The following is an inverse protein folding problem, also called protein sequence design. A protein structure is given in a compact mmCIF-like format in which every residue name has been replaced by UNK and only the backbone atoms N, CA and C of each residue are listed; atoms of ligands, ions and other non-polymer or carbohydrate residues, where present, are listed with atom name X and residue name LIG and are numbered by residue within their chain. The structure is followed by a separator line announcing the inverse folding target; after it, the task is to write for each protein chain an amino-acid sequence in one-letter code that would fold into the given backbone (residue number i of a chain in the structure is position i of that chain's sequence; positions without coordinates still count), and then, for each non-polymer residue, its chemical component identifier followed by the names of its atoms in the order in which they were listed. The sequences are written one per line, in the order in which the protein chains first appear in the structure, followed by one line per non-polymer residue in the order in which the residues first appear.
data_IF_047009305926
#
_entry.id   IF_047009305926
#
_cell.length_a   1.000
_cell.length_b   1.000
_cell.length_c   1.000
_cell.angle_alpha   90.00
_cell.angle_beta   90.00
_cell.angle_gamma   90.00
#
_symmetry.space_group_name_H-M   'P 1'
#
loop_
_entity.id
_entity.type
_entity.pdbx_description
1 polymer ?
#
# COMPACT_ATOMS: atom_id res chain seq x y z
N UNK A 1 19.31 -3.01 2.27
CA UNK A 1 18.17 -1.99 3.26
C UNK A 1 17.64 -1.46 2.19
N UNK A 2 16.34 -1.45 1.71
CA UNK A 2 15.59 -1.03 0.51
C UNK A 2 15.81 0.70 0.55
N UNK A 3 15.55 1.48 -0.45
CA UNK A 3 15.51 3.37 -0.02
C UNK A 3 14.04 2.93 -0.72
N UNK A 4 13.80 2.91 -1.65
CA UNK A 4 12.44 3.02 -2.22
C UNK A 4 12.05 2.14 -3.90
N UNK A 5 11.05 2.12 -3.36
CA UNK A 5 10.37 0.78 -5.21
C UNK A 5 9.44 1.46 -5.70
N UNK A 6 9.45 1.31 -7.03
CA UNK A 6 8.69 1.72 -8.05
C UNK A 6 8.20 0.92 -8.94
N UNK A 7 6.64 1.04 -9.37
CA UNK A 7 5.79 0.29 -9.76
C UNK A 7 5.08 0.99 -10.76
N UNK A 8 4.86 0.63 -12.23
CA UNK A 8 4.09 1.13 -13.49
C UNK A 8 2.58 0.94 -13.24
N UNK A 9 1.63 2.05 -13.05
CA UNK A 9 0.39 1.74 -13.12
C UNK A 9 -0.51 2.56 -14.56
N UNK A 10 -1.31 1.87 -14.82
CA UNK A 10 -1.92 1.72 -16.31
C UNK A 10 -2.73 3.31 -16.19
N UNK A 11 -2.96 4.10 -15.25
CA UNK A 11 -4.18 5.03 -14.95
C UNK A 11 -3.16 5.44 -13.96
N UNK A 12 -2.36 6.98 -14.27
CA UNK A 12 -2.00 7.48 -13.47
C UNK A 12 -2.65 8.26 -12.17
N UNK A 13 -3.88 9.00 -12.79
CA UNK A 13 -4.58 9.90 -11.85
C UNK A 13 -5.43 8.69 -10.94
N UNK A 14 -6.12 8.13 -11.10
CA UNK A 14 -6.53 6.69 -10.60
C UNK A 14 -5.64 6.32 -9.51
N UNK A 15 -4.81 5.53 -9.92
CA UNK A 15 -4.00 4.96 -9.18
C UNK A 15 -3.19 6.49 -7.96
N UNK A 16 -2.77 7.55 -8.55
CA UNK A 16 -2.73 8.36 -7.45
C UNK A 16 -3.38 8.54 -6.14
N UNK A 17 -4.67 8.79 -6.67
CA UNK A 17 -5.59 9.19 -5.81
C UNK A 17 -6.17 7.49 -4.71
N UNK A 18 -6.11 6.49 -5.10
CA UNK A 18 -6.14 5.09 -4.82
C UNK A 18 -4.70 5.50 -3.37
N UNK A 19 -3.82 5.37 -4.07
CA UNK A 19 -2.95 5.68 -2.87
C UNK A 19 -2.58 6.56 -2.38
N UNK A 20 -3.05 7.69 -2.74
CA UNK A 20 -3.17 8.63 -1.45
C UNK A 20 -4.38 8.46 -0.17
N UNK A 21 -5.39 7.73 -0.69
CA UNK A 21 -6.52 7.14 0.05
C UNK A 21 -5.74 6.00 1.02
N UNK A 22 -5.13 5.15 0.87
CA UNK A 22 -4.80 4.25 1.24
C UNK A 22 -3.70 3.99 2.11
N UNK A 23 -2.89 4.60 1.81
CA UNK A 23 -1.59 4.97 2.28
C UNK A 23 -1.64 6.18 3.39
N UNK A 24 -2.65 7.05 3.55
CA UNK A 24 -3.10 7.33 4.45
C UNK A 24 -3.23 7.61 5.74
N UNK A 25 -4.02 5.81 6.07
CA UNK A 25 -4.01 5.57 7.48
C UNK A 25 -2.66 4.76 7.82
N UNK A 26 -1.64 4.94 7.06
CA UNK A 26 -0.34 4.40 8.11
C UNK A 26 0.33 5.51 7.65
N UNK A 27 0.06 6.44 7.43
CA UNK A 27 1.05 8.08 8.01
C UNK A 27 1.73 8.23 6.62
N UNK A 28 1.45 7.64 5.80
CA UNK A 28 1.87 8.05 4.47
C UNK A 28 1.34 9.19 3.60
N UNK A 29 2.09 10.33 3.03
CA UNK A 29 1.44 11.32 2.00
C UNK A 29 1.76 11.22 0.75
N UNK A 30 1.74 11.94 0.18
CA UNK A 30 2.31 12.40 -1.39
C UNK A 30 3.37 13.59 -1.11
N UNK A 31 4.38 12.87 -1.02
CA UNK A 31 5.55 14.15 -1.02
C UNK A 31 5.95 14.77 -2.20
N UNK A 32 5.96 14.10 -3.68
CA UNK A 32 6.52 14.14 -4.49
C UNK A 32 5.82 14.13 -5.70
N UNK A 33 5.81 15.03 -6.92
CA UNK A 33 4.99 14.54 -8.00
C UNK A 33 5.77 15.39 -8.85
N UNK A 34 6.39 14.28 -9.81
CA UNK A 34 7.09 14.25 -11.13
C UNK A 34 6.60 13.88 -12.14
N UNK A 35 6.77 14.91 -13.24
CA UNK A 35 5.97 14.18 -14.19
C UNK A 35 5.76 13.20 -14.34
N UNK A 36 3.97 12.42 -14.35
CA UNK A 36 3.89 11.10 -14.76
C UNK A 36 4.31 10.10 -13.51
N UNK A 37 5.06 11.04 -12.19
CA UNK A 37 5.55 9.96 -11.15
C UNK A 37 5.22 10.65 -9.95
N UNK A 38 4.71 9.69 -9.20
CA UNK A 38 3.98 10.62 -7.68
C UNK A 38 5.08 9.56 -6.72
N UNK A 39 5.28 9.75 -5.73
CA UNK A 39 5.83 9.43 -4.76
C UNK A 39 5.28 9.82 -3.06
N UNK A 40 5.43 8.63 -2.32
CA UNK A 40 5.00 8.47 -1.40
C UNK A 40 5.60 8.14 -0.23
N UNK A 41 5.27 8.52 0.84
CA UNK A 41 6.41 8.07 2.06
C UNK A 41 5.52 8.69 3.41
N UNK A 42 6.75 9.17 4.37
CA UNK A 42 6.71 9.03 5.51
C UNK A 42 7.53 10.64 5.97
N UNK A 43 7.23 11.47 6.88
CA UNK A 43 8.45 12.75 7.32
C UNK A 43 9.22 13.10 5.97
N UNK A 44 8.41 13.35 5.12
CA UNK A 44 9.48 14.24 4.12
C UNK A 44 10.15 13.11 2.84
N UNK A 45 10.14 11.88 3.19
CA UNK A 45 10.89 11.19 2.13
C UNK A 45 9.88 9.84 1.53
N UNK A 46 10.05 10.37 0.39
CA UNK A 46 9.31 9.19 -0.65
C UNK A 46 9.75 7.51 -0.79
N UNK A 47 9.30 6.77 -0.32
CA UNK A 47 9.81 5.64 -0.42
C UNK A 47 9.08 4.06 -1.72
N UNK A 48 7.43 4.82 -1.57
CA UNK A 48 7.04 4.25 -2.91
C UNK A 48 6.71 4.61 -4.15
N UNK A 49 6.64 4.79 -5.36
CA UNK A 49 6.71 5.57 -6.29
C UNK A 49 5.73 5.25 -6.70
N UNK A 50 5.08 5.45 -7.91
CA UNK A 50 4.24 5.09 -8.84
C UNK A 50 4.69 5.79 -10.29
N UNK A 51 4.55 5.14 -11.28
CA UNK A 51 4.32 6.42 -12.71
C UNK A 51 3.34 5.34 -13.74
N UNK A 52 2.82 6.55 -14.28
CA UNK A 52 2.26 6.31 -15.40
C UNK A 52 2.58 5.53 -16.80
N UNK A 53 0.77 4.82 -17.15
CA UNK A 53 1.18 5.11 -18.67
C UNK A 53 2.13 3.67 -19.28
N UNK A 54 2.22 3.20 -18.31
CA UNK A 54 1.99 0.95 -18.52
C UNK A 54 2.15 0.41 -17.08
N UNK A 55 1.80 -1.10 -17.38
CA UNK A 55 1.34 -1.90 -16.40
C UNK A 55 2.53 -2.83 -15.70
N UNK A 56 2.86 -2.87 -14.79
CA UNK A 56 3.88 -3.75 -14.00
C UNK A 56 3.52 -5.44 -14.01
N UNK A 57 4.71 -5.94 -15.07
CA UNK A 57 4.00 -7.41 -15.39
C UNK A 57 5.11 -8.12 -14.91
N UNK A 58 4.86 -9.87 -14.22
CA UNK A 58 3.89 -9.43 -13.30
C UNK A 58 3.65 -9.11 -12.73
N UNK A 59 2.27 -9.21 -11.94
CA UNK A 59 1.79 -8.77 -10.52
C UNK A 59 3.08 -8.65 -9.67
N UNK A 60 3.11 -7.87 -8.73
CA UNK A 60 4.22 -7.49 -7.54
C UNK A 60 3.39 -7.73 -6.31
N UNK A 61 3.97 -8.16 -4.80
CA UNK A 61 3.90 -7.95 -3.83
C UNK A 61 4.28 -6.90 -2.24
N UNK A 62 3.78 -5.80 -2.30
CA UNK A 62 4.25 -4.45 -1.58
C UNK A 62 3.73 -4.82 -0.20
N UNK A 63 4.40 -4.86 0.73
CA UNK A 63 4.06 -4.81 2.24
C UNK A 63 4.10 -3.75 2.93
N UNK A 64 3.28 -2.95 3.25
CA UNK A 64 3.73 -1.62 4.49
C UNK A 64 3.58 -2.09 5.91
N UNK A 65 4.61 -1.47 6.98
CA UNK A 65 4.29 -1.68 7.83
C UNK A 65 3.59 -0.72 9.05
N UNK A 66 2.47 -1.04 9.94
CA UNK A 66 2.24 -0.26 10.33
C UNK A 66 2.63 -0.24 11.63
N UNK A 67 2.20 0.54 12.70
CA UNK A 67 2.68 0.67 14.06
C UNK A 67 1.42 -0.20 15.03
N UNK A 68 0.23 0.08 14.57
CA UNK A 68 -0.42 -0.54 15.46
C UNK A 68 -1.77 -1.52 14.45
N UNK A 69 -2.38 -2.07 14.91
CA UNK A 69 -3.36 -2.79 14.29
C UNK A 69 -4.92 -2.35 13.97
N UNK A 70 -5.30 -0.83 14.65
CA UNK A 70 -6.12 -0.22 14.20
C UNK A 70 -5.59 0.44 12.74
N UNK A 71 -4.31 0.67 12.20
CA UNK A 71 -3.96 1.32 10.96
C UNK A 71 -4.04 0.01 10.06
N UNK A 72 -3.80 -1.08 10.20
CA UNK A 72 -4.02 -1.95 9.35
C UNK A 72 -5.83 -2.25 8.33
N UNK A 73 -6.86 -2.17 10.09
CA UNK A 73 -7.73 -2.05 9.83
C UNK A 73 -8.34 -0.92 8.81
N UNK A 74 -7.62 0.25 8.95
CA UNK A 74 -8.13 1.49 8.70
C UNK A 74 -7.52 1.25 6.76
N UNK A 75 -6.22 0.74 6.84
CA UNK A 75 -6.13 0.66 5.60
C UNK A 75 -6.60 -0.57 4.62
N UNK A 76 -7.14 -1.52 5.30
CA UNK A 76 -8.26 -2.43 4.65
C UNK A 76 -9.50 -1.47 3.95
N UNK A 77 -10.01 -0.38 4.82
CA UNK A 77 -11.36 -0.21 4.29
C UNK A 77 -11.22 0.64 3.81
N UNK A 78 -10.08 1.98 3.60
CA UNK A 78 -9.80 2.71 2.82
C UNK A 78 -9.71 2.14 1.64
N UNK A 79 -8.71 0.86 1.38
CA UNK A 79 -8.75 0.12 -0.23
C UNK A 79 -10.05 0.03 -0.59
N UNK A 80 -10.71 -0.93 0.17
CA UNK A 80 -12.14 -1.51 -0.28
C UNK A 80 -12.53 -0.40 -0.63
N UNK A 81 -12.70 0.81 -0.07
CA UNK A 81 -13.66 2.00 -0.66
C UNK A 81 -13.30 2.99 -1.69
N UNK A 82 -11.61 2.64 -1.77
CA UNK A 82 -11.17 3.25 -3.16
C UNK A 82 -11.19 2.12 -4.09
N UNK A 83 -11.55 0.80 -4.44
CA UNK A 83 -12.12 0.43 -5.41
C UNK A 83 -11.08 -0.70 -5.58
N UNK A 84 -10.36 -1.16 -4.44
CA UNK A 84 -9.38 -2.56 -4.65
C UNK A 84 -10.45 -3.66 -4.20
N UNK A 85 -9.72 -4.77 -4.65
CA UNK A 85 -10.11 -6.37 -4.65
C UNK A 85 -9.67 -6.56 -3.25
N UNK A 86 -10.53 -7.33 -2.14
CA UNK A 86 -10.18 -8.55 -0.98
C UNK A 86 -9.54 -9.22 -1.45
N UNK A 87 -8.25 -9.41 -0.68
CA UNK A 87 -7.20 -10.44 -0.78
C UNK A 87 -7.24 -11.42 0.54
N UNK A 88 -7.31 -11.25 1.65
CA UNK A 88 -7.47 -11.36 2.95
C UNK A 88 -7.79 -10.05 3.77
N UNK A 89 -8.39 -9.94 4.79
CA UNK A 89 -8.96 -9.13 5.69
C UNK A 89 -8.26 -8.96 6.58
N UNK A 90 -8.34 -7.98 7.55
CA UNK A 90 -7.52 -8.11 8.61
C UNK A 90 -7.51 -8.95 9.75
N UNK A 91 -6.78 -9.93 10.12
CA UNK A 91 -6.75 -10.69 10.90
C UNK A 91 -4.88 -10.94 11.27
N UNK A 92 -5.27 -11.93 12.08
CA UNK A 92 -3.84 -12.67 12.30
C UNK A 92 -3.46 -13.63 11.44
N UNK A 93 -2.07 -13.79 11.14
CA UNK A 93 -1.57 -14.75 10.24
C UNK A 93 -0.68 -15.86 11.20
N UNK A 94 -1.05 -16.64 11.93
CA UNK A 94 0.05 -17.47 13.00
C UNK A 94 0.88 -18.05 12.15
N UNK A 95 0.34 -18.48 10.92
CA UNK A 95 1.61 -18.81 9.73
C UNK A 95 2.86 -18.33 9.73
N UNK A 96 2.92 -17.04 10.11
CA UNK A 96 4.16 -15.96 10.31
C UNK A 96 4.54 -16.05 11.07
N UNK A 97 3.90 -15.58 12.41
CA UNK A 97 4.40 -15.56 13.39
C UNK A 97 3.59 -15.29 14.33
N UNK A 98 3.24 -14.91 15.91
CA UNK A 98 2.40 -14.96 16.55
C UNK A 98 1.06 -13.88 16.55
N UNK A 99 2.43 -13.00 15.84
CA UNK A 99 2.00 -10.83 16.76
C UNK A 99 1.99 -10.40 14.69
N UNK A 100 1.75 -11.08 13.50
CA UNK A 100 1.48 -11.03 12.16
C UNK A 100 0.70 -10.68 12.12
N UNK A 101 -0.21 -9.28 12.34
CA UNK A 101 -1.86 -8.95 11.55
C UNK A 101 -1.97 -7.73 10.65
N UNK A 102 -2.47 -8.94 9.64
CA UNK A 102 -1.65 -8.09 8.16
C UNK A 102 -3.20 -8.05 7.26
N UNK A 103 -3.90 -7.10 6.49
CA UNK A 103 -4.58 -7.56 5.54
C UNK A 103 -4.26 -6.88 4.17
N UNK A 104 -4.90 -7.86 3.54
CA UNK A 104 -4.12 -7.77 1.62
C UNK A 104 -5.36 -7.36 1.01
N UNK A 105 -5.24 -6.70 -0.28
CA UNK A 105 -5.80 -5.88 -0.94
C UNK A 105 -4.99 -6.30 -2.27
N UNK A 106 -5.96 -6.44 -3.37
CA UNK A 106 -5.47 -6.28 -4.95
C UNK A 106 -6.31 -5.00 -5.50
N UNK A 107 -4.63 -4.39 -5.51
CA UNK A 107 -4.97 -2.82 -6.08
C UNK A 107 -5.29 -2.72 -7.79
N UNK A 108 -5.77 -1.40 -8.07
CA UNK A 108 -6.31 -1.39 -9.57
C UNK A 108 -5.26 -1.73 -10.93
N UNK A 109 -4.37 -2.15 -10.48
CA UNK A 109 -3.61 -2.84 -11.50
C UNK A 109 -3.32 -4.04 -11.14
N UNK A 110 -3.93 -5.15 -10.43
CA UNK A 110 -4.05 -6.55 -9.81
C UNK A 110 -2.77 -7.17 -8.76
N UNK A 111 -2.06 -5.95 -8.36
CA UNK A 111 -0.63 -6.14 -7.38
C UNK A 111 -1.44 -6.47 -5.94
N UNK A 112 -0.80 -7.23 -5.13
CA UNK A 112 -0.70 -7.43 -4.09
C UNK A 112 -0.45 -6.74 -2.77
N UNK A 113 -1.31 -5.81 -2.27
CA UNK A 113 -0.90 -4.46 -1.36
C UNK A 113 -1.06 -5.15 -0.32
N UNK A 114 -0.26 -5.00 0.75
CA UNK A 114 -0.43 -5.52 2.10
C UNK A 114 -0.11 -4.40 3.24
N UNK A 115 -0.95 -4.07 4.13
CA UNK A 115 -0.60 -3.51 5.49
C UNK A 115 0.24 -4.74 6.82
N UNK A 116 0.86 -4.74 7.41
CA UNK A 116 1.42 -5.56 8.42
C UNK A 116 1.63 -4.48 9.72
N UNK A 117 1.64 -5.10 10.71
CA UNK A 117 1.65 -4.77 12.16
C UNK A 117 1.95 -6.11 13.06
N UNK A 118 3.49 -5.99 13.12
CA UNK A 118 4.01 -7.15 14.07
C UNK A 118 4.53 -6.58 15.38
N UNK A 119 3.53 -5.66 16.24
CA UNK A 119 3.39 -5.53 17.37
C UNK A 119 2.24 -6.23 17.97
N UNK A 120 2.44 -7.27 19.38
CA UNK A 120 1.09 -7.97 19.87
C UNK A 120 0.45 -6.61 20.29
N UNK A 121 -0.73 -6.73 20.80
CA UNK A 121 -1.94 -5.89 21.01
C UNK A 121 -2.78 -6.10 22.36
#
# INVERSE_FOLDING_TARGET
MLDHIGIDVQNYEKSKAFYKAVLAPLGYELIMEVQGWAGFGVGGKPDFWIQGGKQTIPRVHVAFRSDNRERVRSFYEAAINAGAKDNGPPGIREMYHPNYYGAFVIDLDGHNIEAVCHNPE
#
